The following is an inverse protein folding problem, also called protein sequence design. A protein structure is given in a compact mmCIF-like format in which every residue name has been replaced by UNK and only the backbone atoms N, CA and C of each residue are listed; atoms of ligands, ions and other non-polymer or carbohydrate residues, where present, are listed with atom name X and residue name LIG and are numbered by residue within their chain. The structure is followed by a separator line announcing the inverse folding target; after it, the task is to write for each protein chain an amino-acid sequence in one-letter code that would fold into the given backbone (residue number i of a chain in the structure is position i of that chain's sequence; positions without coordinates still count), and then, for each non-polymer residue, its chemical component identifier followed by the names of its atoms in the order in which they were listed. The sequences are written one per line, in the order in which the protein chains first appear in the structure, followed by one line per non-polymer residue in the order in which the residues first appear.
data_IF_047517741367
#
_entry.id   IF_047517741367
#
_cell.length_a   1.000
_cell.length_b   1.000
_cell.length_c   1.000
_cell.angle_alpha   90.00
_cell.angle_beta   90.00
_cell.angle_gamma   90.00
#
_symmetry.space_group_name_H-M   'P 1'
#
loop_
_entity.id
_entity.type
_entity.pdbx_description
1 polymer ?
#
# COMPACT_ATOMS: atom_id res chain seq x y z
N UNK A 1 35.97 -60.95 25.26
CA UNK A 1 33.98 -59.83 25.54
C UNK A 1 34.43 -58.82 24.94
N UNK A 2 33.45 -59.24 23.44
CA UNK A 2 32.76 -58.56 22.81
C UNK A 2 31.58 -57.72 23.17
N UNK A 3 31.00 -56.75 23.70
CA UNK A 3 29.48 -56.33 24.33
C UNK A 3 28.82 -55.26 22.79
N UNK A 4 28.22 -55.89 22.60
CA UNK A 4 27.09 -55.59 21.28
C UNK A 4 26.17 -54.31 21.76
N UNK A 5 26.21 -53.10 21.16
CA UNK A 5 25.08 -52.01 21.72
C UNK A 5 23.51 -51.99 20.81
N UNK A 6 22.52 -52.82 21.16
CA UNK A 6 22.01 -52.83 20.54
C UNK A 6 20.79 -51.63 20.60
N UNK A 7 20.95 -51.03 19.03
CA UNK A 7 20.40 -49.25 19.17
C UNK A 7 18.89 -49.89 18.62
N UNK A 8 17.89 -49.28 19.29
CA UNK A 8 16.63 -49.09 19.44
C UNK A 8 16.44 -48.18 18.82
N UNK A 9 15.81 -48.38 17.32
CA UNK A 9 15.34 -47.35 16.67
C UNK A 9 13.42 -47.40 16.69
N UNK A 10 13.08 -46.32 17.44
CA UNK A 10 11.72 -45.98 17.45
C UNK A 10 11.08 -45.58 16.41
N UNK A 11 9.94 -46.59 16.02
CA UNK A 11 9.66 -45.88 14.21
C UNK A 11 8.31 -44.95 14.86
N UNK A 12 8.37 -43.79 14.67
CA UNK A 12 7.53 -43.29 14.97
C UNK A 12 6.08 -42.99 13.78
N UNK A 13 5.31 -43.57 13.85
CA UNK A 13 4.37 -43.61 12.94
C UNK A 13 3.60 -42.41 12.88
N UNK A 14 3.77 -41.14 12.04
CA UNK A 14 2.86 -39.82 12.26
C UNK A 14 1.45 -40.54 11.44
N UNK A 15 0.45 -40.30 12.25
CA UNK A 15 -0.82 -40.05 11.66
C UNK A 15 -0.94 -38.81 11.36
N UNK A 16 -1.74 -38.72 9.79
CA UNK A 16 -1.63 -37.76 9.12
C UNK A 16 -2.74 -36.52 9.69
N UNK A 17 -2.29 -35.52 10.42
CA UNK A 17 -3.44 -34.86 11.21
C UNK A 17 -4.53 -34.55 9.64
N UNK A 18 -6.03 -34.74 9.80
CA UNK A 18 -6.32 -34.36 9.19
C UNK A 18 -6.71 -32.90 9.38
N UNK A 19 -6.17 -32.05 8.53
CA UNK A 19 -7.05 -30.73 8.83
C UNK A 19 -7.83 -30.27 8.34
N UNK A 20 -8.71 -30.02 9.14
CA UNK A 20 -10.23 -29.63 9.46
C UNK A 20 -9.87 -28.69 8.62
N UNK A 21 -10.07 -28.81 6.97
CA UNK A 21 -10.84 -27.44 6.48
C UNK A 21 -11.39 -26.42 7.06
N UNK A 22 -11.45 -25.35 7.59
CA UNK A 22 -12.30 -24.45 8.31
C UNK A 22 -12.72 -23.84 7.21
N UNK A 23 -14.23 -23.45 7.46
CA UNK A 23 -15.20 -22.65 6.64
C UNK A 23 -14.87 -21.86 6.42
N UNK A 24 -14.48 -21.74 4.85
CA UNK A 24 -14.12 -20.75 4.40
C UNK A 24 -14.61 -20.27 2.63
N UNK A 25 -14.32 -18.95 2.64
CA UNK A 25 -14.80 -18.65 1.21
C UNK A 25 -13.59 -18.57 0.46
N UNK A 26 -12.95 -19.16 -0.37
CA UNK A 26 -11.60 -19.12 -0.63
C UNK A 26 -11.71 -18.93 -2.18
N UNK A 27 -10.64 -18.06 -2.77
CA UNK A 27 -10.70 -17.33 -4.34
C UNK A 27 -9.02 -17.44 -4.29
N UNK A 28 -9.06 -18.66 -5.48
CA UNK A 28 -7.60 -18.98 -6.14
C UNK A 28 -7.50 -18.11 -7.19
N UNK A 29 -6.95 -16.82 -7.75
CA UNK A 29 -6.70 -16.20 -8.46
C UNK A 29 -4.83 -16.86 -8.49
N UNK A 30 -5.10 -17.49 -10.36
CA UNK A 30 -3.79 -17.92 -10.75
C UNK A 30 -3.12 -16.66 -11.30
N UNK A 31 -1.67 -16.50 -11.80
CA UNK A 31 -0.91 -15.54 -12.71
C UNK A 31 -1.84 -15.52 -13.85
N UNK A 32 -1.83 -14.71 -14.77
CA UNK A 32 -2.16 -14.45 -15.98
C UNK A 32 -1.00 -14.98 -16.77
N UNK A 33 -1.21 -16.23 -17.83
CA UNK A 33 -0.94 -16.88 -18.86
C UNK A 33 -0.23 -15.94 -19.73
N UNK A 34 0.19 -15.02 -20.65
CA UNK A 34 0.36 -14.39 -21.78
C UNK A 34 1.63 -14.92 -22.81
N UNK A 35 1.00 -15.17 -24.26
CA UNK A 35 2.10 -15.78 -24.92
C UNK A 35 1.57 -14.82 -26.05
N UNK A 36 2.69 -14.84 -27.17
CA UNK A 36 3.03 -14.22 -28.35
C UNK A 36 3.24 -15.28 -29.31
N UNK A 37 2.59 -15.75 -30.24
CA UNK A 37 2.82 -16.07 -31.19
C UNK A 37 3.03 -15.88 -32.72
N UNK A 38 3.51 -16.30 -33.77
CA UNK A 38 3.91 -15.65 -35.04
C UNK A 38 3.19 -16.96 -36.01
N UNK A 39 2.72 -16.23 -37.06
CA UNK A 39 2.33 -17.05 -38.09
C UNK A 39 2.86 -16.39 -39.78
N UNK A 40 2.90 -17.41 -40.37
CA UNK A 40 3.10 -17.04 -41.80
C UNK A 40 1.56 -17.23 -42.22
N UNK A 41 1.06 -15.68 -43.17
CA UNK A 41 -0.43 -15.73 -43.38
C UNK A 41 -0.90 -16.38 -44.82
N UNK A 42 0.26 -16.95 -44.92
CA UNK A 42 0.14 -17.94 -46.32
C UNK A 42 0.04 -19.44 -45.93
N UNK A 43 0.36 -19.58 -44.40
CA UNK A 43 0.55 -20.90 -44.44
C UNK A 43 0.03 -20.96 -42.86
N UNK A 44 -1.18 -20.37 -42.10
CA UNK A 44 -1.68 -20.21 -40.91
C UNK A 44 -1.60 -21.77 -39.94
N UNK A 45 -0.92 -21.85 -39.14
CA UNK A 45 -0.89 -22.76 -37.99
C UNK A 45 -2.47 -23.15 -37.94
N UNK A 46 -3.21 -24.48 -37.69
CA UNK A 46 -4.87 -24.86 -37.86
C UNK A 46 -4.80 -24.55 -36.27
N UNK A 47 -4.56 -24.41 -35.41
CA UNK A 47 -4.98 -23.65 -34.16
C UNK A 47 -5.17 -22.19 -33.85
N UNK A 48 -4.29 -21.65 -34.98
CA UNK A 48 -4.89 -20.28 -34.96
C UNK A 48 -6.18 -19.88 -34.96
N UNK A 49 -6.60 -18.93 -34.32
CA UNK A 49 -8.25 -18.43 -34.28
C UNK A 49 -8.25 -17.71 -35.70
N UNK A 50 -9.61 -17.62 -36.40
CA UNK A 50 -10.44 -16.99 -37.76
C UNK A 50 -10.05 -15.70 -37.42
N UNK A 51 -9.36 -15.28 -38.36
CA UNK A 51 -9.20 -13.56 -38.94
C UNK A 51 -10.53 -13.08 -39.28
N UNK A 52 -10.88 -12.01 -38.92
CA UNK A 52 -12.11 -11.20 -39.60
C UNK A 52 -11.50 -10.30 -40.71
N UNK A 53 -11.61 -10.03 -41.61
CA UNK A 53 -11.29 -8.72 -42.32
C UNK A 53 -11.87 -7.83 -41.94
N UNK A 54 -10.84 -6.71 -41.74
CA UNK A 54 -9.44 -6.36 -42.51
C UNK A 54 -8.14 -6.66 -41.34
N UNK A 55 -8.45 -7.65 -40.74
CA UNK A 55 -7.33 -7.97 -39.47
C UNK A 55 -6.61 -8.23 -40.05
N UNK A 56 -5.25 -8.25 -39.54
CA UNK A 56 -4.05 -9.18 -39.76
C UNK A 56 -3.32 -9.89 -38.49
N UNK A 57 -3.88 -9.91 -37.80
CA UNK A 57 -3.62 -10.27 -36.26
C UNK A 57 -5.19 -10.25 -35.59
N UNK A 58 -4.74 -11.36 -33.97
CA UNK A 58 -5.67 -11.27 -33.21
C UNK A 58 -5.19 -11.96 -31.86
N UNK A 59 -5.53 -11.22 -30.99
CA UNK A 59 -5.68 -11.38 -29.37
C UNK A 59 -6.88 -12.39 -28.32
N UNK A 60 -6.35 -13.34 -28.35
CA UNK A 60 -7.59 -14.26 -27.80
C UNK A 60 -7.36 -14.38 -26.44
N UNK A 61 -8.21 -13.95 -25.68
CA UNK A 61 -8.23 -14.42 -24.01
C UNK A 61 -9.42 -15.28 -23.74
N UNK A 62 -9.43 -16.22 -22.89
CA UNK A 62 -9.89 -16.99 -22.29
C UNK A 62 -9.66 -17.07 -20.87
N UNK A 63 -11.18 -16.37 -20.27
CA UNK A 63 -11.10 -16.10 -18.99
C UNK A 63 -12.25 -17.12 -18.41
N UNK A 64 -10.94 -18.10 -17.24
CA UNK A 64 -11.89 -19.07 -16.62
C UNK A 64 -12.10 -18.62 -15.30
N UNK A 65 -13.60 -19.12 -15.48
CA UNK A 65 -13.93 -19.25 -13.63
C UNK A 65 -14.76 -20.63 -13.03
N UNK A 66 -13.97 -21.57 -12.29
CA UNK A 66 -14.35 -22.67 -12.06
C UNK A 66 -15.12 -22.40 -10.87
N UNK A 67 -15.82 -22.21 -9.94
CA UNK A 67 -16.61 -22.61 -8.71
C UNK A 67 -16.90 -23.95 -7.87
N UNK A 68 -16.12 -24.30 -6.92
CA UNK A 68 -16.79 -25.77 -6.31
C UNK A 68 -17.36 -25.12 -4.74
N UNK A 69 -18.43 -25.40 -4.36
CA UNK A 69 -19.59 -25.58 -3.02
C UNK A 69 -19.43 -26.53 -2.51
N UNK A 70 -19.25 -26.27 -1.12
CA UNK A 70 -19.33 -27.27 -0.23
C UNK A 70 -20.71 -26.70 0.96
N UNK A 71 -21.24 -28.28 1.44
CA UNK A 71 -22.30 -27.72 2.08
C UNK A 71 -22.44 -29.11 3.28
N UNK A 72 -22.85 -28.87 4.63
CA UNK A 72 -23.12 -29.38 5.72
C UNK A 72 -24.54 -30.05 6.10
N UNK A 73 -24.66 -31.10 6.13
CA UNK A 73 -26.21 -31.38 5.72
C UNK A 73 -26.20 -31.78 8.02
N UNK A 74 -27.75 -31.27 7.98
CA UNK A 74 -28.26 -31.46 9.08
C UNK A 74 -29.37 -32.81 8.96
N UNK A 75 -29.44 -33.84 8.76
CA UNK A 75 -30.69 -34.71 8.45
C UNK A 75 -31.82 -34.61 9.53
N UNK A 76 -33.28 -34.34 8.98
CA UNK A 76 -33.82 -34.53 9.71
C UNK A 76 -35.13 -35.50 9.76
N UNK A 77 -35.14 -36.29 8.52
CA UNK A 77 -35.58 -37.58 8.52
C UNK A 77 -35.11 -38.09 7.15
N UNK A 78 -35.92 -39.81 6.88
CA UNK A 78 -35.39 -40.23 5.76
C UNK A 78 -35.52 -39.94 4.14
N UNK A 79 -36.26 -38.37 4.34
CA UNK A 79 -36.87 -37.76 3.01
C UNK A 79 -36.26 -36.31 3.00
N UNK A 80 -36.07 -35.63 4.70
CA UNK A 80 -35.88 -34.38 4.65
C UNK A 80 -34.42 -34.01 5.28
N UNK A 81 -34.16 -33.03 4.59
CA UNK A 81 -32.68 -32.14 6.05
C UNK A 81 -32.43 -31.06 5.40
N UNK A 82 -31.38 -30.58 5.60
CA UNK A 82 -31.12 -29.19 5.61
C UNK A 82 -29.73 -29.38 5.28
N UNK A 83 -28.74 -28.13 4.43
CA UNK A 83 -27.70 -27.87 3.90
C UNK A 83 -27.19 -26.91 4.27
N UNK A 84 -26.25 -26.67 5.12
CA UNK A 84 -25.79 -24.98 5.36
C UNK A 84 -24.39 -25.04 4.39
N UNK A 85 -24.38 -24.27 3.56
CA UNK A 85 -23.20 -23.88 2.84
C UNK A 85 -22.17 -23.61 3.80
N UNK A 86 -21.17 -23.88 3.78
CA UNK A 86 -19.46 -23.90 4.66
C UNK A 86 -18.44 -23.95 3.81
N UNK A 87 -18.52 -24.50 2.97
CA UNK A 87 -17.35 -24.10 2.01
C UNK A 87 -17.75 -23.32 0.34
N UNK A 88 -17.09 -22.68 -0.24
CA UNK A 88 -16.69 -22.07 -1.27
C UNK A 88 -15.55 -21.40 -1.97
N UNK A 89 -15.16 -22.72 -3.35
CA UNK A 89 -13.61 -22.05 -3.49
C UNK A 89 -14.02 -22.03 -5.07
N UNK A 90 -13.04 -20.35 -5.46
CA UNK A 90 -13.59 -19.94 -7.05
C UNK A 90 -12.35 -19.92 -7.18
N UNK A 91 -11.85 -20.91 -8.58
CA UNK A 91 -10.47 -20.94 -9.44
C UNK A 91 -10.61 -19.75 -10.64
N UNK A 92 -9.68 -18.78 -10.88
CA UNK A 92 -9.82 -17.91 -11.53
C UNK A 92 -8.74 -17.67 -12.38
N UNK A 93 -8.48 -17.83 -13.67
CA UNK A 93 -7.48 -18.01 -14.32
C UNK A 93 -7.39 -17.41 -15.60
N UNK A 94 -6.60 -16.44 -15.93
CA UNK A 94 -6.55 -15.86 -17.68
C UNK A 94 -5.59 -16.32 -18.30
N UNK A 95 -5.58 -17.14 -19.58
CA UNK A 95 -4.52 -17.18 -20.61
C UNK A 95 -4.58 -16.67 -21.94
N UNK A 96 -4.05 -15.69 -22.15
CA UNK A 96 -3.98 -15.18 -23.42
C UNK A 96 -3.29 -15.36 -24.76
N UNK A 97 -3.13 -15.34 -25.54
CA UNK A 97 -2.34 -15.49 -26.55
C UNK A 97 -2.83 -14.31 -27.72
N UNK A 98 -1.68 -13.66 -28.17
CA UNK A 98 -1.33 -13.16 -29.07
C UNK A 98 -0.76 -13.45 -30.28
N UNK A 99 -1.91 -13.61 -31.37
CA UNK A 99 -1.18 -13.86 -32.86
C UNK A 99 -0.73 -12.90 -33.74
N UNK A 100 0.18 -12.84 -34.08
CA UNK A 100 0.90 -12.11 -34.95
C UNK A 100 1.48 -12.32 -36.35
N UNK A 101 1.40 -11.63 -37.58
CA UNK A 101 2.03 -12.13 -38.34
C UNK A 101 3.43 -12.37 -38.60
N UNK A 102 3.99 -12.97 -39.39
CA UNK A 102 5.50 -12.76 -39.24
C UNK A 102 6.06 -10.98 -40.09
N UNK A 103 6.82 -10.73 -39.16
CA UNK A 103 7.02 -9.05 -39.55
C UNK A 103 6.06 -7.97 -39.06
N UNK A 104 5.14 -8.10 -38.50
CA UNK A 104 3.74 -7.50 -38.15
C UNK A 104 4.77 -6.10 -38.25
N UNK A 105 3.27 -5.06 -39.09
CA UNK A 105 3.46 -3.67 -38.89
C UNK A 105 3.32 -3.14 -37.23
N UNK A 106 4.16 -2.24 -37.06
CA UNK A 106 4.40 -1.85 -35.71
C UNK A 106 2.98 -1.54 -34.80
N UNK A 107 2.07 -0.44 -36.27
CA UNK A 107 0.88 -0.51 -35.29
C UNK A 107 0.23 -1.49 -35.20
N UNK A 108 0.08 -2.95 -35.67
CA UNK A 108 -0.69 -4.16 -35.55
C UNK A 108 -0.36 -4.73 -34.22
N UNK A 109 1.06 -4.44 -34.17
CA UNK A 109 1.42 -5.05 -32.55
C UNK A 109 0.67 -4.45 -31.47
N UNK A 110 1.14 -2.56 -31.91
CA UNK A 110 0.45 -2.03 -31.01
C UNK A 110 -1.22 -2.32 -30.24
N UNK A 111 -2.20 -2.67 -31.38
CA UNK A 111 -3.13 -2.66 -31.32
C UNK A 111 -4.02 -3.85 -30.58
N UNK A 112 -3.02 -5.24 -30.92
CA UNK A 112 -3.00 -6.09 -30.29
C UNK A 112 -2.87 -6.11 -28.61
N UNK A 113 -1.58 -5.41 -28.74
CA UNK A 113 -1.17 -5.21 -27.62
C UNK A 113 -2.47 -3.98 -26.46
N UNK A 114 -3.28 -3.64 -26.92
CA UNK A 114 -4.31 -2.69 -26.17
C UNK A 114 -5.39 -3.80 -25.97
N UNK A 115 -6.04 -4.93 -26.69
CA UNK A 115 -6.54 -6.08 -26.23
C UNK A 115 -6.15 -6.71 -25.29
N UNK A 116 -4.39 -6.63 -24.95
CA UNK A 116 -3.74 -7.19 -23.98
C UNK A 116 -4.09 -6.69 -22.36
N UNK A 117 -4.02 -4.95 -22.81
CA UNK A 117 -4.39 -3.89 -21.35
C UNK A 117 -5.78 -4.20 -20.83
N UNK A 118 -6.58 -4.00 -22.27
CA UNK A 118 -7.57 -4.34 -21.58
C UNK A 118 -8.28 -5.89 -20.73
N UNK A 119 -7.36 -6.80 -20.77
CA UNK A 119 -7.84 -8.10 -20.54
C UNK A 119 -7.20 -8.28 -19.43
N UNK A 120 -6.39 -7.47 -19.02
CA UNK A 120 -5.02 -7.77 -17.80
C UNK A 120 -5.95 -6.28 -17.24
N UNK A 121 -6.81 -5.54 -17.30
CA UNK A 121 -7.45 -4.48 -16.39
C UNK A 121 -8.14 -5.55 -15.99
N UNK A 122 -9.25 -5.92 -16.54
CA UNK A 122 -10.61 -7.16 -16.29
C UNK A 122 -9.94 -8.01 -14.89
N UNK A 123 -8.64 -8.70 -15.24
CA UNK A 123 -8.34 -9.84 -14.67
C UNK A 123 -7.96 -9.33 -13.11
N UNK A 124 -7.08 -7.83 -13.31
CA UNK A 124 -7.19 -7.28 -12.18
C UNK A 124 -7.41 -7.26 -11.20
N UNK A 125 -8.69 -6.91 -11.63
CA UNK A 125 -9.93 -7.33 -10.21
C UNK A 125 -10.80 -8.26 -10.02
N UNK A 126 -10.56 -8.75 -10.82
CA UNK A 126 -11.30 -10.92 -10.84
C UNK A 126 -11.34 -11.17 -9.57
N UNK A 127 -10.04 -10.72 -8.63
CA UNK A 127 -10.80 -11.46 -7.11
C UNK A 127 -12.02 -11.17 -6.44
N UNK A 128 -11.38 -9.82 -6.66
CA UNK A 128 -12.70 -9.00 -5.82
C UNK A 128 -14.18 -9.38 -6.24
N UNK A 129 -14.54 -9.14 -7.70
CA UNK A 129 -15.61 -9.36 -8.40
C UNK A 129 -15.97 -10.72 -7.67
N UNK A 130 -15.47 -11.82 -7.79
CA UNK A 130 -15.43 -13.38 -7.38
C UNK A 130 -15.83 -13.34 -5.73
N UNK A 131 -15.53 -12.77 -5.12
CA UNK A 131 -15.45 -12.55 -3.81
C UNK A 131 -16.68 -12.26 -3.26
N UNK A 132 -17.04 -10.95 -4.02
CA UNK A 132 -18.31 -10.32 -4.19
C UNK A 132 -19.48 -10.73 -4.53
N UNK A 133 -19.06 -11.71 -5.35
CA UNK A 133 -20.16 -12.92 -5.55
C UNK A 133 -20.48 -13.71 -5.00
N UNK A 134 -19.44 -14.84 -4.55
CA UNK A 134 -19.42 -16.19 -3.90
C UNK A 134 -20.23 -15.37 -2.34
N UNK A 135 -19.27 -14.11 -1.30
CA UNK A 135 -19.67 -14.29 -0.23
C UNK A 135 -21.36 -14.37 0.60
N UNK A 136 -21.87 -14.03 -0.65
CA UNK A 136 -23.43 -13.94 -0.12
C UNK A 136 -24.12 -15.25 0.07
N UNK A 137 -23.50 -16.41 -0.89
CA UNK A 137 -23.98 -17.89 -0.92
C UNK A 137 -23.26 -18.51 0.64
N UNK A 138 -22.18 -18.13 1.30
CA UNK A 138 -21.78 -19.07 2.46
C UNK A 138 -23.02 -18.47 3.24
N UNK A 139 -22.79 -19.61 4.17
CA UNK A 139 -23.75 -19.94 5.60
C UNK A 139 -24.94 -19.87 4.86
N UNK A 140 -25.58 -19.97 3.85
CA UNK A 140 -26.76 -20.05 3.62
C UNK A 140 -27.52 -21.50 3.71
N UNK A 141 -28.50 -21.38 4.40
CA UNK A 141 -29.41 -22.79 4.17
C UNK A 141 -30.30 -22.96 3.82
N UNK A 142 -30.27 -24.49 2.64
CA UNK A 142 -30.84 -24.70 1.52
C UNK A 142 -31.96 -26.00 1.83
N UNK A 143 -32.88 -26.36 1.92
CA UNK A 143 -34.03 -27.51 2.51
C UNK A 143 -33.80 -28.35 1.52
N UNK A 144 -33.62 -29.90 1.79
CA UNK A 144 -33.71 -30.81 1.31
C UNK A 144 -34.77 -31.61 0.93
N UNK A 145 -35.05 -32.11 0.34
CA UNK A 145 -35.97 -33.24 0.18
C UNK A 145 -36.14 -33.92 -1.18
N UNK A 146 -35.98 -35.68 -1.04
CA UNK A 146 -36.37 -36.88 -1.86
C UNK A 146 -35.88 -38.04 -1.12
N UNK A 147 -35.93 -38.94 -2.11
CA UNK A 147 -35.27 -40.28 -1.67
C UNK A 147 -33.74 -40.54 -1.68
N UNK A 148 -33.03 -39.83 -1.93
CA UNK A 148 -31.82 -39.40 -2.44
C UNK A 148 -31.45 -38.14 -1.89
N UNK A 149 -31.48 -37.65 -0.41
CA UNK A 149 -30.42 -36.76 -0.76
C UNK A 149 -29.29 -36.45 -0.33
N UNK A 150 -28.42 -37.28 -1.17
CA UNK A 150 -27.00 -36.74 -1.55
C UNK A 150 -27.29 -36.46 -2.81
N UNK A 151 -28.24 -37.53 -3.64
CA UNK A 151 -28.07 -36.37 -5.08
C UNK A 151 -28.60 -35.52 -4.66
N UNK A 152 -30.05 -35.04 -4.45
CA UNK A 152 -30.32 -33.65 -4.09
C UNK A 152 -29.63 -32.19 -3.72
N UNK A 153 -28.64 -32.69 -2.52
CA UNK A 153 -27.86 -32.06 -2.30
C UNK A 153 -26.78 -31.42 -3.50
N UNK A 154 -26.16 -32.64 -4.05
CA UNK A 154 -25.12 -32.66 -5.35
C UNK A 154 -25.31 -31.52 -6.06
N UNK A 155 -26.59 -31.64 -6.82
CA UNK A 155 -27.37 -30.83 -7.73
C UNK A 155 -27.81 -29.25 -7.25
N UNK A 156 -27.75 -29.15 -5.84
CA UNK A 156 -28.32 -28.10 -4.92
C UNK A 156 -26.88 -27.15 -5.24
N UNK A 157 -25.65 -27.94 -4.52
CA UNK A 157 -24.36 -27.06 -4.94
C UNK A 157 -23.99 -26.68 -6.29
N UNK A 158 -24.32 -27.83 -7.41
CA UNK A 158 -23.69 -27.64 -8.37
C UNK A 158 -24.80 -26.70 -8.79
N UNK A 159 -25.76 -25.89 -8.58
CA UNK A 159 -26.40 -24.70 -8.85
C UNK A 159 -26.07 -23.78 -8.04
N UNK A 160 -25.38 -23.46 -7.70
CA UNK A 160 -25.01 -22.64 -6.99
C UNK A 160 -23.50 -22.37 -7.18
N UNK A 161 -22.78 -23.23 -7.26
CA UNK A 161 -21.33 -23.17 -8.48
C UNK A 161 -21.71 -22.55 -9.68
N UNK A 162 -22.68 -22.80 -10.62
CA UNK A 162 -23.05 -21.93 -11.87
C UNK A 162 -23.66 -20.70 -11.81
N UNK A 163 -24.52 -20.76 -10.59
CA UNK A 163 -25.04 -19.56 -10.36
C UNK A 163 -23.80 -18.35 -10.02
N UNK A 164 -22.89 -18.96 -9.62
CA UNK A 164 -21.39 -18.07 -9.24
C UNK A 164 -20.91 -17.76 -10.43
N UNK A 165 -20.48 -18.69 -11.37
CA UNK A 165 -19.53 -18.84 -12.56
C UNK A 165 -20.20 -17.77 -13.22
N UNK A 166 -21.39 -17.85 -13.79
CA UNK A 166 -22.49 -17.10 -14.58
C UNK A 166 -22.16 -15.49 -14.41
N UNK A 167 -22.69 -15.34 -12.85
CA UNK A 167 -23.05 -13.62 -12.64
C UNK A 167 -21.16 -13.26 -12.41
N UNK A 168 -20.01 -14.12 -12.31
CA UNK A 168 -18.65 -13.38 -12.19
C UNK A 168 -18.31 -13.52 -13.82
N UNK A 169 -19.02 -14.03 -14.93
CA UNK A 169 -18.81 -13.71 -16.61
C UNK A 169 -19.12 -12.38 -16.79
N UNK A 170 -21.04 -12.12 -16.17
CA UNK A 170 -21.90 -10.83 -16.17
C UNK A 170 -21.11 -9.65 -15.96
N UNK A 171 -20.64 -10.20 -15.13
CA UNK A 171 -19.75 -8.74 -14.33
C UNK A 171 -18.13 -8.17 -14.63
N UNK A 172 -17.95 -9.14 -15.72
CA UNK A 172 -16.79 -9.49 -16.62
C UNK A 172 -17.07 -8.82 -18.09
N UNK A 173 -17.37 -7.82 -18.43
CA UNK A 173 -17.54 -7.48 -19.55
C UNK A 173 -16.36 -6.91 -20.88
N UNK A 174 -15.63 -8.06 -20.59
CA UNK A 174 -13.79 -8.15 -21.57
C UNK A 174 -14.33 -8.29 -22.77
N UNK A 175 -15.42 -8.90 -23.54
CA UNK A 175 -15.53 -9.02 -24.66
C UNK A 175 -16.62 -7.87 -25.61
N UNK A 176 -17.12 -7.07 -24.42
CA UNK A 176 -18.08 -6.30 -25.01
C UNK A 176 -17.17 -4.80 -24.91
N UNK A 177 -15.99 -4.68 -24.18
CA UNK A 177 -15.25 -3.95 -24.05
C UNK A 177 -13.96 -3.78 -25.58
N UNK A 178 -13.83 -4.95 -25.83
CA UNK A 178 -12.55 -5.50 -26.80
C UNK A 178 -13.45 -5.08 -27.86
N UNK A 179 -14.53 -5.71 -27.64
CA UNK A 179 -15.16 -5.21 -29.43
C UNK A 179 -16.02 -3.57 -29.51
N UNK A 180 -15.83 -2.71 -28.34
CA UNK A 180 -15.47 -1.55 -28.42
C UNK A 180 -14.27 -0.51 -28.68
N UNK A 181 -13.18 -1.25 -28.06
CA UNK A 181 -11.44 -0.76 -28.65
C UNK A 181 -11.70 -1.08 -30.26
N UNK A 182 -11.89 -2.54 -30.80
CA UNK A 182 -11.84 -2.30 -31.80
C UNK A 182 -12.63 -1.26 -33.01
N UNK A 183 -14.00 -0.89 -32.41
CA UNK A 183 -14.74 -0.01 -33.28
C UNK A 183 -14.09 1.43 -33.27
N UNK A 184 -13.24 1.88 -31.67
CA UNK A 184 -12.69 3.49 -31.68
C UNK A 184 -11.66 2.73 -32.14
N UNK A 185 -10.54 2.09 -32.68
CA UNK A 185 -9.66 1.84 -33.39
C UNK A 185 -9.60 1.29 -35.24
N UNK A 186 -10.80 1.43 -35.70
CA UNK A 186 -11.53 0.95 -36.54
C UNK A 186 -10.57 -0.28 -37.05
N UNK A 187 -10.11 -1.09 -35.90
CA UNK A 187 -9.57 -2.70 -36.23
C UNK A 187 -8.32 -2.46 -36.37
N UNK A 188 -7.90 -1.49 -35.32
CA UNK A 188 -6.44 -0.51 -35.60
C UNK A 188 -5.94 0.27 -36.63
N UNK A 189 -6.71 0.31 -37.72
CA UNK A 189 -6.74 1.26 -39.16
C UNK A 189 -6.42 2.81 -38.78
N UNK A 190 -7.15 3.29 -37.55
CA UNK A 190 -7.59 4.84 -37.10
C UNK A 190 -5.93 5.20 -36.06
N UNK A 191 -5.72 6.26 -36.68
CA UNK A 191 -4.60 6.98 -35.64
C UNK A 191 -4.67 7.67 -34.47
N UNK A 192 -5.06 6.52 -33.52
CA UNK A 192 -5.00 6.36 -32.02
C UNK A 192 -4.15 6.11 -31.52
N UNK A 193 -3.44 7.10 -30.15
CA UNK A 193 -2.04 6.29 -29.33
C UNK A 193 -3.18 5.29 -28.64
N UNK A 194 -2.28 4.46 -28.84
CA UNK A 194 -3.43 2.65 -27.69
C UNK A 194 -4.05 2.99 -26.15
N UNK A 195 -2.85 3.42 -25.47
CA UNK A 195 -3.50 3.77 -24.03
C UNK A 195 -4.49 4.95 -24.34
N UNK A 196 -5.22 5.71 -24.94
CA UNK A 196 -6.01 6.66 -25.34
C UNK A 196 -7.12 5.58 -25.17
N UNK A 197 -7.08 5.01 -26.62
CA UNK A 197 -8.11 4.39 -26.85
C UNK A 197 -8.56 3.33 -25.89
N UNK A 198 -8.18 2.24 -25.38
CA UNK A 198 -7.96 1.33 -24.36
C UNK A 198 -8.37 2.12 -23.07
N UNK A 199 -8.50 3.74 -22.42
CA UNK A 199 -9.05 4.42 -21.51
C UNK A 199 -10.68 4.60 -22.00
N UNK A 200 -10.25 5.23 -23.17
CA UNK A 200 -12.16 5.55 -23.87
C UNK A 200 -12.78 4.03 -24.03
N UNK A 201 -12.15 2.82 -24.16
CA UNK A 201 -13.12 1.31 -23.77
C UNK A 201 -13.26 1.51 -22.80
N UNK A 202 -12.63 1.32 -21.96
CA UNK A 202 -12.92 1.15 -20.55
C UNK A 202 -13.98 2.17 -19.57
N UNK A 203 -13.81 3.46 -19.90
CA UNK A 203 -14.80 4.81 -19.35
C UNK A 203 -16.32 4.41 -19.02
N UNK A 204 -16.59 3.53 -20.32
CA UNK A 204 -17.96 3.27 -20.63
C UNK A 204 -18.81 2.26 -19.98
N UNK A 205 -18.01 1.59 -19.74
CA UNK A 205 -18.46 -0.21 -19.26
C UNK A 205 -18.03 -0.11 -17.72
N UNK A 206 -18.09 0.34 -16.86
CA UNK A 206 -18.40 0.30 -15.31
C UNK A 206 -17.83 1.35 -14.91
N UNK A 207 -18.87 1.96 -13.86
CA UNK A 207 -18.15 2.66 -12.34
C UNK A 207 -17.48 1.92 -11.91
N UNK A 208 -16.21 2.28 -11.68
CA UNK A 208 -15.18 2.07 -10.81
C UNK A 208 -15.90 0.98 -9.56
N UNK A 209 -15.95 -0.05 -9.48
CA UNK A 209 -17.16 -0.71 -8.50
C UNK A 209 -17.04 0.32 -7.10
N UNK A 210 -17.80 0.37 -6.61
CA UNK A 210 -17.62 2.06 -5.29
C UNK A 210 -16.50 0.78 -4.44
N UNK A 211 -15.24 1.89 -4.36
CA UNK A 211 -14.11 0.61 -3.60
C UNK A 211 -14.60 0.62 -2.26
N UNK A 212 -14.98 -0.93 -1.81
CA UNK A 212 -15.52 -1.04 -0.35
C UNK A 212 -14.83 -0.65 0.13
N UNK A 213 -15.59 0.42 1.24
CA UNK A 213 -14.93 1.87 1.49
C UNK A 213 -13.90 1.54 2.69
N UNK A 214 -12.52 1.72 2.18
CA UNK A 214 -11.31 1.21 2.64
C UNK A 214 -11.86 1.60 4.09
N UNK A 215 -11.71 0.97 5.20
CA UNK A 215 -11.60 1.21 6.63
C UNK A 215 -10.55 2.57 6.91
N UNK A 216 -10.96 3.42 6.77
CA UNK A 216 -10.49 4.85 6.32
C UNK A 216 -9.89 5.38 7.96
N UNK A 217 -8.53 5.38 8.15
CA UNK A 217 -7.87 5.93 9.56
C UNK A 217 -8.02 7.00 9.82
N UNK A 218 -7.78 7.53 10.67
CA UNK A 218 -8.18 8.92 11.23
C UNK A 218 -6.02 9.57 10.61
N UNK A 219 -5.59 10.11 10.20
CA UNK A 219 -4.48 10.68 9.46
C UNK A 219 -3.83 11.11 10.63
N UNK A 220 -2.68 10.62 11.76
CA UNK A 220 -1.84 11.09 12.69
C UNK A 220 -1.37 12.34 12.35
N UNK A 221 -1.18 13.35 11.46
CA UNK A 221 -1.24 14.73 11.30
C UNK A 221 -2.64 15.27 11.17
N UNK A 222 -3.33 14.92 10.59
CA UNK A 222 -4.58 15.09 11.42
C UNK A 222 -5.12 15.20 12.84
N UNK A 223 -4.99 14.37 13.01
CA UNK A 223 -5.33 14.40 14.94
C UNK A 223 -4.24 15.18 15.85
N UNK A 224 -2.94 15.44 15.13
CA UNK A 224 -2.52 16.23 16.11
C UNK A 224 -2.71 17.90 16.30
N UNK A 225 -3.45 18.69 14.97
CA UNK A 225 -4.22 19.63 14.98
C UNK A 225 -5.54 19.54 15.30
N UNK A 226 -6.36 18.58 16.47
CA UNK A 226 -7.90 17.96 16.09
C UNK A 226 -8.59 18.89 17.52
N UNK A 227 -7.34 18.90 18.15
CA UNK A 227 -7.67 19.68 19.60
C UNK A 227 -7.06 21.37 19.70
N UNK A 228 -7.08 21.79 18.29
CA UNK A 228 -6.72 23.09 18.85
C UNK A 228 -7.17 24.17 17.52
N UNK A 229 -7.75 25.32 17.98
CA UNK A 229 -9.01 26.51 17.36
C UNK A 229 -7.86 26.80 16.25
N UNK A 230 -8.43 27.04 15.16
CA UNK A 230 -7.97 27.96 14.18
C UNK A 230 -7.46 29.33 14.63
N UNK A 231 -6.19 29.33 14.43
CA UNK A 231 -5.61 30.92 14.24
C UNK A 231 -4.30 30.10 15.19
N UNK A 232 -4.38 28.57 15.92
CA UNK A 232 -3.10 28.27 17.04
C UNK A 232 -2.11 27.73 15.77
N UNK A 233 -0.86 28.20 16.14
CA UNK A 233 0.31 28.88 15.98
C UNK A 233 1.73 27.82 16.71
N UNK A 234 2.14 27.07 15.50
CA UNK A 234 3.87 26.50 16.36
C UNK A 234 4.52 27.19 15.35
N UNK A 235 6.02 27.39 15.93
CA UNK A 235 6.97 27.96 15.40
C UNK A 235 8.34 27.21 16.05
N UNK A 236 9.11 26.49 14.44
CA UNK A 236 10.26 25.67 15.41
C UNK A 236 11.03 26.17 14.60
N UNK A 237 12.46 26.41 15.75
CA UNK A 237 13.64 27.13 14.95
C UNK A 237 14.64 26.01 14.91
N UNK A 238 15.50 26.14 14.02
CA UNK A 238 16.47 25.10 13.87
C UNK A 238 17.99 25.78 13.93
N UNK A 239 18.99 25.49 14.31
CA UNK A 239 20.47 25.80 14.32
C UNK A 239 21.48 24.54 14.04
N UNK A 240 22.68 25.18 14.01
CA UNK A 240 23.50 23.81 13.63
C UNK A 240 24.53 24.56 15.45
N UNK A 241 24.93 23.47 16.00
CA UNK A 241 26.26 23.81 17.34
C UNK A 241 27.48 23.57 16.82
N UNK A 242 28.48 24.46 17.49
CA UNK A 242 29.45 24.64 17.06
C UNK A 242 30.93 23.84 17.99
N UNK A 243 31.45 22.76 17.12
CA UNK A 243 32.39 22.22 18.23
C UNK A 243 33.32 23.46 19.00
N UNK A 244 33.09 23.72 20.07
CA UNK A 244 34.50 23.91 21.20
C UNK A 244 35.14 23.58 21.51
N UNK A 245 36.61 24.11 22.02
CA UNK A 245 37.35 23.70 22.44
C UNK A 245 37.04 22.29 23.71
N UNK A 246 37.23 21.20 23.88
CA UNK A 246 37.02 20.09 25.30
C UNK A 246 35.54 18.91 24.61
N UNK A 247 35.48 19.75 23.21
CA UNK A 247 34.45 17.96 22.85
C UNK A 247 32.88 19.07 23.38
N UNK A 248 32.82 20.30 23.75
CA UNK A 248 31.57 20.59 24.06
C UNK A 248 31.08 21.35 22.58
N UNK A 249 29.63 20.99 22.67
CA UNK A 249 28.72 22.05 21.68
C UNK A 249 28.38 23.35 22.28
N UNK A 250 28.93 24.34 21.53
CA UNK A 250 27.72 25.33 21.85
C UNK A 250 27.12 25.90 20.75
N UNK A 251 25.93 26.53 21.35
CA UNK A 251 24.57 26.78 19.92
C UNK A 251 25.16 27.93 19.20
N UNK A 252 25.18 27.79 17.81
CA UNK A 252 25.24 28.34 16.75
C UNK A 252 24.31 29.30 16.82
N UNK A 253 24.09 30.49 15.89
CA UNK A 253 23.13 31.35 15.70
C UNK A 253 21.91 30.18 14.75
N UNK A 254 20.76 30.92 14.96
CA UNK A 254 19.35 30.13 14.22
C UNK A 254 19.82 30.16 12.85
N UNK A 255 19.61 29.25 12.09
CA UNK A 255 19.43 28.62 10.71
C UNK A 255 18.36 28.57 10.27
N UNK A 256 17.40 28.88 10.86
CA UNK A 256 15.92 28.77 10.06
C UNK A 256 15.00 28.79 10.97
N UNK A 257 13.69 29.30 10.75
CA UNK A 257 12.37 29.12 11.32
C UNK A 257 11.40 28.75 10.30
N UNK A 258 10.58 27.99 10.80
CA UNK A 258 9.11 26.69 10.14
C UNK A 258 8.01 26.95 11.39
N UNK A 259 7.03 27.99 10.54
CA UNK A 259 5.64 28.34 11.25
C UNK A 259 4.67 27.37 10.41
N UNK A 260 3.71 27.10 11.35
CA UNK A 260 2.77 26.10 10.72
C UNK A 260 2.03 26.63 11.79
N UNK A 261 0.11 27.40 10.92
CA UNK A 261 -0.65 28.16 11.67
C UNK A 261 -1.78 27.51 10.53
N UNK A 262 -2.82 27.18 12.17
CA UNK A 262 -3.96 26.41 11.83
C UNK A 262 -5.14 27.43 11.27
N UNK A 263 -5.31 27.21 9.71
CA UNK A 263 -6.48 28.04 8.87
C UNK A 263 -7.76 27.68 9.20
N UNK A 264 -8.03 25.99 9.54
CA UNK A 264 -9.29 25.38 9.70
C UNK A 264 -9.23 24.31 9.69
N UNK A 265 -10.09 23.68 10.39
CA UNK A 265 -10.03 22.42 10.72
C UNK A 265 -11.43 21.94 10.44
N UNK A 266 -11.86 20.34 9.98
CA UNK A 266 -12.89 19.80 10.08
C UNK A 266 -12.85 18.16 9.79
N UNK A 267 -14.04 17.81 9.20
CA UNK A 267 -14.30 16.56 8.70
C UNK A 267 -13.49 16.03 8.24
N UNK A 268 -13.50 16.44 7.18
CA UNK A 268 -12.95 16.03 5.80
C UNK A 268 -11.30 16.77 5.75
N UNK A 269 -10.60 17.27 6.45
CA UNK A 269 -8.95 17.42 6.69
C UNK A 269 -8.76 18.52 7.32
N UNK A 270 -7.47 19.61 7.08
CA UNK A 270 -7.19 20.30 7.89
C UNK A 270 -6.07 21.08 7.24
N UNK A 271 -6.61 22.50 6.96
CA UNK A 271 -5.96 23.36 6.26
C UNK A 271 -4.74 24.17 7.13
N UNK A 272 -3.59 24.12 7.03
CA UNK A 272 -2.22 24.54 7.65
C UNK A 272 -1.72 25.82 6.28
N UNK A 273 -1.28 26.94 7.14
CA UNK A 273 -0.79 27.80 6.26
C UNK A 273 1.20 27.86 6.83
N UNK A 274 1.88 27.96 6.14
CA UNK A 274 3.50 26.81 6.27
C UNK A 274 3.74 28.57 6.04
N UNK A 275 5.34 28.82 6.87
CA UNK A 275 6.08 29.64 6.24
C UNK A 275 7.76 29.54 6.63
N UNK A 276 8.49 29.61 5.90
CA UNK A 276 9.94 28.73 5.95
C UNK A 276 10.76 29.96 5.93
N UNK A 277 11.35 30.61 6.92
CA UNK A 277 12.66 31.82 6.59
C UNK A 277 13.81 31.09 6.88
N UNK A 278 14.70 31.24 6.01
CA UNK A 278 16.08 30.97 6.27
C UNK A 278 16.72 32.17 7.05
N UNK A 279 17.93 32.02 7.65
CA UNK A 279 18.69 32.92 8.12
C UNK A 279 19.61 32.97 7.43
N UNK A 280 20.19 34.77 7.30
CA UNK A 280 21.60 34.84 6.35
C UNK A 280 22.87 34.48 7.79
N UNK A 281 23.75 34.39 7.00
CA UNK A 281 25.09 34.19 8.57
C UNK A 281 25.31 34.88 9.29
N UNK A 282 24.20 35.90 10.01
CA UNK A 282 24.21 36.76 10.82
C UNK A 282 22.96 36.07 11.71
N UNK A 283 22.75 35.37 11.42
CA UNK A 283 21.29 34.92 11.92
C UNK A 283 19.57 35.87 12.41
N UNK A 284 19.68 36.66 10.81
CA UNK A 284 18.83 37.67 10.34
C UNK A 284 17.55 36.88 9.63
N UNK A 285 16.53 36.49 9.73
CA UNK A 285 15.45 36.12 9.33
C UNK A 285 15.52 36.92 7.69
N UNK A 286 15.38 35.76 7.10
CA UNK A 286 15.22 36.20 5.10
C UNK A 286 13.82 36.54 5.37
N UNK A 287 13.35 36.97 3.78
CA UNK A 287 11.97 36.78 3.46
C UNK A 287 11.69 35.15 3.58
N UNK A 288 10.31 35.61 4.25
CA UNK A 288 9.72 33.37 4.08
C UNK A 288 8.98 33.41 2.98
N UNK A 289 8.97 31.91 2.64
CA UNK A 289 8.71 31.29 1.31
C UNK A 289 7.37 30.82 2.39
N UNK A 290 6.25 30.85 1.89
CA UNK A 290 4.77 30.52 2.46
C UNK A 290 4.03 29.76 1.58
N UNK A 291 3.35 28.83 1.96
CA UNK A 291 2.48 28.59 1.53
C UNK A 291 0.94 27.46 1.97
N UNK A 292 0.12 27.12 1.51
CA UNK A 292 -0.90 26.64 2.22
C UNK A 292 -1.18 25.22 2.10
N UNK A 293 -1.59 24.04 2.81
CA UNK A 293 -1.32 22.55 2.63
C UNK A 293 -2.67 22.25 3.20
N UNK A 294 -3.29 21.55 2.65
CA UNK A 294 -4.24 20.68 3.18
C UNK A 294 -3.80 19.09 3.76
N UNK A 295 -4.64 18.66 4.98
CA UNK A 295 -4.18 17.63 4.78
C UNK A 295 -5.16 16.65 5.50
N UNK A 296 -5.63 15.68 4.73
CA UNK A 296 -7.02 15.19 4.65
C UNK A 296 -6.65 14.30 6.07
N UNK A 297 -8.37 14.57 6.52
CA UNK A 297 -8.64 13.65 7.82
C UNK A 297 -8.19 12.16 7.97
N UNK A 298 -8.63 11.09 6.45
CA UNK A 298 -8.41 10.13 6.91
C UNK A 298 -7.73 9.74 5.74
N UNK A 299 -7.03 8.49 5.66
CA UNK A 299 -6.22 7.89 4.69
C UNK A 299 -6.70 6.29 4.29
N UNK A 300 -6.37 5.63 3.34
CA UNK A 300 -6.59 4.26 3.04
C UNK A 300 -5.29 3.61 3.84
N UNK A 301 -5.52 2.94 4.45
CA UNK A 301 -4.38 2.12 5.15
C UNK A 301 -3.62 0.77 4.70
N UNK A 302 -4.21 0.61 3.18
CA UNK A 302 -3.89 -0.08 2.41
C UNK A 302 -3.18 0.29 1.04
N UNK A 303 -3.22 1.75 1.21
CA UNK A 303 -2.47 2.18 -0.28
C UNK A 303 -1.20 2.74 0.33
N UNK A 304 -0.85 2.97 1.42
CA UNK A 304 0.92 3.36 2.04
C UNK A 304 1.30 2.56 3.32
N UNK A 305 2.74 1.94 3.15
CA UNK A 305 3.83 1.24 3.84
C UNK A 305 3.73 2.30 4.87
N UNK A 306 3.28 3.64 5.15
CA UNK A 306 3.63 4.47 6.54
C UNK A 306 2.77 4.12 7.71
N UNK A 307 1.50 3.40 7.40
CA UNK A 307 0.38 3.10 7.97
C UNK A 307 0.79 2.46 9.35
N UNK A 308 1.73 1.44 9.29
CA UNK A 308 2.12 0.37 10.54
C UNK A 308 3.12 0.99 11.72
N UNK A 309 3.79 1.85 11.29
CA UNK A 309 4.62 2.62 11.30
C UNK A 309 4.41 3.10 12.53
N UNK A 310 5.30 3.26 13.79
CA UNK A 310 5.18 3.92 14.85
C UNK A 310 4.98 5.29 14.50
N UNK A 311 4.54 5.78 15.73
CA UNK A 311 4.23 7.60 15.62
C UNK A 311 5.59 8.31 15.46
N UNK A 312 6.51 7.44 16.37
CA UNK A 312 8.14 8.21 16.31
C UNK A 312 8.99 8.24 14.71
N UNK A 313 8.24 6.61 14.06
CA UNK A 313 8.96 6.59 13.03
C UNK A 313 7.91 7.26 11.73
N UNK A 314 7.02 7.52 11.74
CA UNK A 314 6.15 8.15 11.19
C UNK A 314 6.62 10.25 11.02
N UNK A 315 7.09 10.35 12.81
CA UNK A 315 7.47 11.89 12.99
C UNK A 315 8.94 11.42 12.43
N UNK A 316 9.95 10.47 12.50
CA UNK A 316 11.46 10.34 12.15
C UNK A 316 11.43 10.58 10.46
N UNK A 317 10.23 9.61 9.65
CA UNK A 317 10.25 9.81 8.22
C UNK A 317 10.32 11.34 7.67
N UNK A 318 9.00 12.07 8.07
CA UNK A 318 9.11 13.55 8.35
C UNK A 318 9.87 14.49 8.00
N UNK A 319 10.83 14.11 9.72
CA UNK A 319 11.46 15.10 9.58
C UNK A 319 13.11 14.54 9.29
N UNK A 320 12.97 13.30 8.59
CA UNK A 320 14.48 12.69 7.79
C UNK A 320 14.82 13.46 6.43
N UNK A 321 13.20 13.36 5.93
CA UNK A 321 12.85 13.86 4.62
C UNK A 321 13.78 15.09 4.73
N UNK A 322 13.32 15.93 5.88
CA UNK A 322 14.00 17.31 5.78
C UNK A 322 15.46 17.73 6.14
N UNK A 323 16.02 16.17 7.26
CA UNK A 323 17.43 16.51 7.82
C UNK A 323 18.48 16.60 6.83
N UNK A 324 19.12 17.85 7.09
CA UNK A 324 20.45 17.99 6.28
C UNK A 324 21.23 17.12 6.65
N UNK A 325 21.63 16.69 7.48
CA UNK A 325 22.25 15.12 7.77
C UNK A 325 21.67 13.98 7.67
N UNK A 326 20.90 13.35 7.54
CA UNK A 326 19.82 11.85 7.59
C UNK A 326 20.00 11.40 5.66
N UNK A 327 20.87 12.40 4.69
CA UNK A 327 20.74 11.85 3.32
C UNK A 327 21.53 10.34 3.62
N UNK A 328 20.81 9.49 3.21
CA UNK A 328 21.70 8.00 2.48
C UNK A 328 22.25 7.38 3.58
N UNK A 329 21.32 7.62 5.05
CA UNK A 329 21.51 6.41 5.76
C UNK A 329 20.28 5.55 5.74
N UNK A 330 20.83 4.05 6.58
CA UNK A 330 20.19 2.97 6.55
C UNK A 330 18.46 3.20 6.84
N UNK A 331 18.04 2.84 6.42
CA UNK A 331 16.29 2.68 7.00
C UNK A 331 16.34 1.86 8.28
N UNK A 332 17.03 1.21 8.20
CA UNK A 332 17.18 0.32 9.20
C UNK A 332 17.99 0.60 11.02
N UNK A 333 17.43 1.54 11.38
CA UNK A 333 18.37 1.82 13.12
C UNK A 333 18.80 0.50 14.11
N UNK A 334 19.65 1.00 14.76
CA UNK A 334 20.13 0.02 15.80
C UNK A 334 19.10 0.52 16.99
N UNK A 335 19.18 -0.12 18.01
CA UNK A 335 18.08 -0.21 18.71
C UNK A 335 17.87 0.71 19.47
N UNK A 336 16.41 1.11 19.46
CA UNK A 336 16.00 2.36 19.80
C UNK A 336 15.76 2.90 21.57
N UNK A 337 16.47 3.49 21.94
CA UNK A 337 16.36 4.09 23.32
C UNK A 337 15.06 5.23 23.76
N UNK A 338 15.05 5.20 24.74
CA UNK A 338 13.33 5.76 25.02
C UNK A 338 13.25 6.53 26.28
N UNK A 339 12.98 7.17 26.86
CA UNK A 339 12.84 8.12 27.87
C UNK A 339 11.59 8.73 28.29
N UNK A 340 11.41 9.54 29.25
CA UNK A 340 10.86 10.72 29.51
C UNK A 340 11.88 11.80 30.39
N UNK A 341 11.02 13.57 29.49
CA UNK A 341 12.35 14.50 30.08
C UNK A 341 11.11 15.62 30.14
N UNK A 342 11.48 16.58 30.81
CA UNK A 342 10.53 18.10 30.65
C UNK A 342 11.22 19.48 30.17
N UNK A 343 10.77 19.46 29.02
CA UNK A 343 11.15 20.50 28.28
C UNK A 343 10.77 21.89 28.60
N UNK A 344 11.82 23.02 28.79
CA UNK A 344 10.58 24.43 29.50
C UNK A 344 10.74 25.19 27.89
N UNK A 345 10.11 25.83 27.25
CA UNK A 345 9.65 26.57 26.32
C UNK A 345 9.12 28.06 26.83
N UNK A 346 9.52 29.32 26.80
CA UNK A 346 9.46 30.59 27.51
C UNK A 346 8.79 30.44 28.91
N UNK A 347 9.19 29.79 29.93
CA UNK A 347 8.73 29.80 30.86
C UNK A 347 7.98 28.33 31.02
N UNK A 348 7.33 28.22 29.66
CA UNK A 348 6.20 26.61 29.78
C UNK A 348 6.82 25.40 30.07
N UNK A 349 6.61 24.50 30.96
CA UNK A 349 7.12 23.00 31.50
C UNK A 349 6.49 22.39 30.31
N UNK A 350 7.32 21.39 29.63
CA UNK A 350 6.16 20.39 28.84
C UNK A 350 6.78 18.89 28.92
N UNK A 351 6.13 18.37 29.30
CA UNK A 351 5.99 16.47 29.44
C UNK A 351 6.04 16.41 28.36
N UNK A 352 7.74 15.62 27.48
CA UNK A 352 7.74 15.17 26.78
C UNK A 352 8.15 13.99 27.19
N UNK A 353 8.15 12.69 25.64
CA UNK A 353 8.61 11.79 25.96
C UNK A 353 9.53 11.41 24.76
N UNK A 354 11.11 10.98 24.87
CA UNK A 354 12.03 11.18 24.14
C UNK A 354 12.46 9.67 23.08
N UNK A 355 12.62 9.50 22.29
CA UNK A 355 13.87 8.18 21.28
C UNK A 355 14.53 8.77 20.81
N UNK A 356 15.41 8.03 20.68
CA UNK A 356 16.96 8.05 20.08
C UNK A 356 17.49 6.62 19.33
N UNK A 357 17.86 6.91 18.18
CA UNK A 357 18.19 6.10 16.95
C UNK A 357 19.82 6.42 16.72
N UNK A 358 20.14 5.13 16.47
CA UNK A 358 21.61 5.39 15.68
C UNK A 358 21.61 4.89 14.38
N UNK A 359 21.91 5.41 13.72
CA UNK A 359 22.16 5.00 11.75
C UNK A 359 23.63 4.81 11.42
N UNK A 360 23.66 4.47 10.36
CA UNK A 360 24.87 4.42 9.68
C UNK A 360 24.59 4.70 8.08
N UNK A 361 25.64 5.17 7.77
CA UNK A 361 25.43 5.81 6.23
C UNK A 361 25.67 4.62 5.26
N UNK A 362 25.05 4.50 4.25
CA UNK A 362 24.93 3.46 3.14
C UNK A 362 26.26 4.34 2.25
N UNK A 363 27.35 3.61 2.58
CA UNK A 363 28.29 4.04 1.95
C UNK A 363 28.64 3.61 0.28
N UNK A 364 27.72 2.81 -0.16
CA UNK A 364 27.35 3.06 -1.94
C UNK A 364 26.87 3.93 -2.39
N UNK A 365 26.07 5.14 -1.72
CA UNK A 365 25.44 5.65 -2.18
C UNK A 365 26.26 7.27 -1.56
N UNK A 366 26.93 7.26 -0.69
CA UNK A 366 27.96 8.56 0.40
C UNK A 366 29.39 7.61 0.66
N UNK A 367 29.59 7.53 0.20
CA UNK A 367 31.74 7.13 -0.06
C UNK A 367 32.29 8.09 1.27
N UNK A 368 31.85 9.59 0.95
CA UNK A 368 32.66 10.08 1.86
C UNK A 368 32.22 10.46 3.68
N UNK A 369 31.27 9.41 3.83
CA UNK A 369 30.84 9.34 4.99
C UNK A 369 30.99 7.56 5.19
N UNK A 370 31.70 7.51 5.05
CA UNK A 370 32.41 5.50 5.06
C UNK A 370 32.84 5.67 6.81
N UNK A 371 32.11 5.04 7.63
CA UNK A 371 32.65 5.10 9.05
C UNK A 371 31.60 6.22 10.00
N UNK A 372 30.91 6.89 9.83
CA UNK A 372 30.12 8.00 9.77
C UNK A 372 29.15 7.47 10.48
N UNK A 373 28.66 7.93 11.73
CA UNK A 373 27.27 7.23 12.77
C UNK A 373 26.45 8.78 12.72
N UNK A 374 25.33 8.49 12.38
CA UNK A 374 24.17 9.23 12.55
C UNK A 374 23.44 8.96 14.47
N UNK A 375 23.06 10.21 15.08
CA UNK A 375 22.22 9.67 15.87
C UNK A 375 21.20 10.52 15.83
N UNK A 376 20.03 10.42 16.08
CA UNK A 376 18.76 11.24 16.08
C UNK A 376 17.79 10.99 17.31
N UNK A 377 17.90 12.13 17.95
CA UNK A 377 17.28 12.32 18.94
C UNK A 377 15.79 13.21 19.26
N UNK A 378 14.67 12.80 19.24
CA UNK A 378 13.52 13.26 19.50
C UNK A 378 12.74 13.55 20.35
N UNK A 379 12.43 14.73 20.59
CA UNK A 379 11.12 15.05 22.27
C UNK A 379 9.93 14.97 21.14
N UNK A 380 9.19 14.52 21.64
CA UNK A 380 7.37 14.42 21.48
C UNK A 380 6.40 14.89 22.48
N UNK A 381 5.70 15.34 22.54
CA UNK A 381 4.69 15.60 23.46
C UNK A 381 2.78 15.69 22.53
N UNK A 382 1.94 15.35 23.24
CA UNK A 382 0.93 15.85 22.70
C UNK A 382 0.16 16.73 22.74
N UNK A 383 0.85 17.71 23.58
CA UNK A 383 0.83 19.43 24.12
C UNK A 383 0.88 20.06 23.21
N UNK A 384 1.70 19.54 22.16
CA UNK A 384 2.22 20.54 20.59
C UNK A 384 1.80 19.67 19.61
N UNK A 385 1.01 20.94 18.91
CA UNK A 385 -0.01 20.54 17.71
C UNK A 385 0.93 19.65 16.59
N UNK A 386 1.90 19.67 16.41
CA UNK A 386 2.75 18.51 15.63
C UNK A 386 3.49 17.42 16.19
N UNK A 387 3.56 17.47 17.31
CA UNK A 387 3.78 16.69 18.47
C UNK A 387 5.43 16.39 18.58
N UNK A 388 5.95 17.66 17.73
CA UNK A 388 7.65 17.61 18.19
C UNK A 388 7.71 18.96 19.18
N UNK A 389 8.53 18.61 19.83
CA UNK A 389 9.05 19.71 20.70
C UNK A 389 10.52 19.95 20.53
N UNK A 390 11.70 18.62 19.95
CA UNK A 390 12.61 19.04 20.22
C UNK A 390 13.10 18.19 19.19
N UNK A 391 14.50 18.27 18.20
CA UNK A 391 14.88 16.80 17.81
C UNK A 391 16.60 17.52 17.51
N UNK A 392 17.31 16.59 17.87
CA UNK A 392 18.89 17.08 17.52
C UNK A 392 19.15 15.54 16.74
N UNK A 393 20.22 15.89 15.42
CA UNK A 393 20.74 15.45 14.91
C UNK A 393 22.44 15.21 14.59
N UNK A 394 22.98 14.59 15.11
CA UNK A 394 24.24 14.65 16.03
C UNK A 394 24.97 13.44 14.91
N UNK A 395 26.12 13.98 14.11
CA UNK A 395 27.14 13.19 12.30
C UNK A 395 28.22 13.31 13.47
N UNK A 396 28.92 11.90 13.78
CA UNK A 396 30.30 11.94 13.82
C UNK A 396 31.30 10.99 13.25
N UNK A 397 32.21 11.39 13.00
CA UNK A 397 32.62 11.03 11.66
C UNK A 397 34.46 10.86 12.51
N UNK A 398 34.96 9.33 12.28
CA UNK A 398 36.48 9.60 12.66
C UNK A 398 37.35 10.71 12.14
N UNK A 399 38.56 10.75 12.80
CA UNK A 399 39.38 11.61 12.34
C UNK A 399 40.30 11.26 11.15
N UNK A 400 40.64 12.10 10.05
CA UNK A 400 40.87 11.98 8.91
C UNK A 400 40.71 11.42 7.65
N UNK A 401 39.13 12.34 7.73
CA UNK A 401 38.41 13.02 6.43
C UNK A 401 38.63 14.30 6.33
N UNK A 402 38.33 15.19 5.12
CA UNK A 402 38.67 16.53 5.02
C UNK A 402 37.12 16.98 5.46
N UNK A 403 36.64 16.63 6.70
CA UNK A 403 34.79 16.89 6.95
C UNK A 403 34.93 17.21 8.41
N UNK A 404 34.01 17.94 8.83
CA UNK A 404 33.98 18.10 10.74
C UNK A 404 34.14 16.81 11.15
N UNK A 405 34.69 16.41 12.08
CA UNK A 405 35.03 15.14 12.87
C UNK A 405 33.34 15.21 13.93
N UNK A 406 32.65 16.29 14.01
CA UNK A 406 31.61 16.09 14.90
C UNK A 406 30.52 17.41 14.33
N UNK A 407 29.03 16.97 13.74
CA UNK A 407 28.47 18.09 13.64
C UNK A 407 26.99 18.10 14.44
N UNK A 408 26.35 19.12 15.12
CA UNK A 408 25.35 18.57 15.02
C UNK A 408 23.94 19.35 14.96
N UNK A 409 23.04 19.52 14.31
CA UNK A 409 21.76 20.12 14.20
C UNK A 409 20.93 19.82 14.82
N UNK A 410 20.09 21.01 15.31
CA UNK A 410 19.14 21.27 16.53
C UNK A 410 17.89 21.72 16.15
N UNK A 411 16.84 21.01 16.04
CA UNK A 411 15.29 21.81 15.50
C UNK A 411 14.40 21.66 16.80
N UNK A 412 13.90 22.97 17.37
CA UNK A 412 12.78 22.98 18.93
C UNK A 412 12.03 23.95 18.41
N UNK A 413 10.88 23.68 19.32
CA UNK A 413 9.86 24.40 19.34
C UNK A 413 10.20 25.47 20.05
N UNK A 414 10.20 26.60 19.53
CA UNK A 414 10.57 28.42 20.07
C UNK A 414 9.22 28.67 20.60
N UNK A 415 8.24 28.64 19.93
CA UNK A 415 7.16 28.97 20.60
C UNK A 415 5.65 28.38 20.12
N UNK A 416 5.02 28.17 20.81
CA UNK A 416 3.48 27.76 20.47
C UNK A 416 2.22 28.62 21.12
N UNK A 417 1.22 28.97 20.02
CA UNK A 417 0.27 29.23 20.41
C UNK A 417 -1.21 28.90 20.40
N UNK A 418 -2.59 28.77 21.17
CA UNK A 418 -4.10 28.19 20.75
C UNK A 418 -4.28 27.45 21.35
N UNK A 419 -3.65 26.51 22.59
CA UNK A 419 -3.89 25.47 23.28
C UNK A 419 -5.04 25.67 23.75
N UNK A 420 -6.13 24.95 23.66
CA UNK A 420 -7.46 24.84 24.36
C UNK A 420 -7.29 23.88 25.10
N UNK A 421 -6.54 23.89 26.75
CA UNK A 421 -6.82 23.22 27.89
C UNK A 421 -7.96 22.88 27.87
N UNK A 422 -8.59 21.21 27.31
CA UNK A 422 -9.72 20.74 28.05
C UNK A 422 -9.53 20.91 29.14
N UNK A 423 -10.37 21.28 29.80
CA UNK A 423 -10.32 21.38 31.18
C UNK A 423 -10.82 19.52 31.40
N UNK A 424 -9.61 19.24 32.33
CA UNK A 424 -9.45 18.16 32.58
C UNK A 424 -10.83 17.54 33.50
N UNK A 425 -12.37 16.98 33.08
CA UNK A 425 -12.70 16.35 34.01
C UNK A 425 -12.10 15.18 34.79
#
# INVERSE_FOLDING_TARGET
MRVWLMLMFMLVIGVPSVQSEQPQVEIVKMPAQLNTRYFDPKNPPPDRPPLMEPEAAVSVGDFRSDASVGGQVMQIDATHAKARINRIKVTLQLNMTIWLPNNPPQRTVEHEEGHRQISEYYYRNAEGIARRIAEPHFGKTIDLSGADLRHVLGAAIDKIAEEITVEYKRQMPVETTQARYDDITEHGRKEIPVPDAVAQALKETYPEPEKAAAALVDRPEYLAWKNFRPGAKVVYAARYWNLAASNKFVAGPITSLKAYQLRGINAEGVRLWFSEAPTDRYGRPMPPNEWEETIAAQYDSNVGTSGNQSRSAQLLTRFHQAGNLAMGVQLTPRPIETGEDTIEVNGTRIATQWESATYEYDTSVWPTFKNCRLVIKLWTSAAVPTGLVRKTEERTCPPGGDQLARVMVETYLQSFEGLTLAASK
#
